data_IF_888859794390
#
_entry.id   IF_888859794390
#
_cell.length_a   1.000
_cell.length_b   1.000
_cell.length_c   1.000
_cell.angle_alpha   90.00
_cell.angle_beta   90.00
_cell.angle_gamma   90.00
#
_symmetry.space_group_name_H-M   'P 1'
#
loop_
_entity.id
_entity.type
_entity.pdbx_description
1 polymer ?
#
# COMPACT_ATOMS: atom_id res chain seq x y z
N UNK A 1 -0.70 5.34 7.77
CA UNK A 1 -1.77 5.55 8.17
C UNK A 1 -2.14 6.77 8.86
N UNK A 2 -1.28 7.70 8.97
CA UNK A 2 -2.26 9.10 9.39
C UNK A 2 -2.78 10.03 8.69
N UNK A 3 -1.91 9.84 7.33
CA UNK A 3 -2.82 11.03 6.07
C UNK A 3 -4.13 10.17 6.29
N UNK A 4 -4.39 8.49 6.15
CA UNK A 4 -5.75 8.12 6.43
C UNK A 4 -6.70 8.64 7.15
N UNK A 5 -6.14 8.52 8.07
CA UNK A 5 -6.60 8.94 9.39
C UNK A 5 -7.65 10.61 9.40
N UNK A 6 -6.63 11.37 8.56
CA UNK A 6 -6.35 12.62 8.33
C UNK A 6 -7.79 13.13 7.47
N UNK A 7 -7.87 12.16 5.72
CA UNK A 7 -8.61 12.21 5.27
C UNK A 7 -10.01 11.18 5.70
N UNK A 8 -10.16 10.55 6.47
CA UNK A 8 -11.53 10.20 6.76
C UNK A 8 -11.90 11.25 7.81
N UNK A 9 -11.18 11.95 8.72
CA UNK A 9 -11.57 12.86 9.25
C UNK A 9 -12.64 13.76 8.17
N UNK A 10 -11.60 14.26 7.64
CA UNK A 10 -12.10 15.41 6.54
C UNK A 10 -14.11 14.76 5.81
N UNK A 11 -13.97 13.21 5.43
CA UNK A 11 -15.43 12.78 5.12
C UNK A 11 -15.76 12.71 5.69
N UNK A 12 -15.71 12.71 7.39
CA UNK A 12 -16.64 12.90 8.69
C UNK A 12 -17.25 13.70 8.91
N UNK A 13 -16.58 15.30 8.91
CA UNK A 13 -16.81 16.52 8.97
C UNK A 13 -17.81 17.19 7.58
N UNK A 14 -18.18 16.32 6.67
CA UNK A 14 -19.15 16.75 5.69
C UNK A 14 -20.60 17.30 6.07
N UNK A 15 -21.06 18.00 5.93
CA UNK A 15 -22.82 18.51 6.17
C UNK A 15 -23.59 17.56 5.39
N UNK A 16 -22.93 16.45 4.92
CA UNK A 16 -23.58 14.69 5.03
C UNK A 16 -24.62 13.97 5.73
N UNK A 17 -25.95 13.53 5.97
CA UNK A 17 -26.73 12.71 6.62
C UNK A 17 -25.71 11.78 6.82
N UNK A 18 -25.57 11.37 8.29
CA UNK A 18 -25.05 10.18 9.10
C UNK A 18 -24.52 9.24 8.11
N UNK A 19 -25.89 8.50 8.08
CA UNK A 19 -26.04 7.07 7.00
C UNK A 19 -25.05 7.07 5.90
N UNK A 20 -25.39 8.77 4.90
CA UNK A 20 -24.49 8.57 3.99
C UNK A 20 -23.05 8.57 4.02
N UNK A 21 -22.58 9.24 5.44
CA UNK A 21 -20.91 9.30 5.79
C UNK A 21 -20.35 7.81 5.85
N UNK A 22 -21.21 7.25 7.14
CA UNK A 22 -21.13 5.85 7.08
C UNK A 22 -20.69 4.86 6.27
N UNK A 23 -21.91 4.93 4.79
CA UNK A 23 -21.64 4.02 3.95
C UNK A 23 -20.07 4.87 3.05
N UNK A 24 -19.90 5.64 3.03
CA UNK A 24 -19.16 6.48 1.84
C UNK A 24 -17.78 6.41 2.64
N UNK A 25 -17.72 6.03 3.81
CA UNK A 25 -16.15 5.85 5.12
C UNK A 25 -15.85 4.03 4.76
N UNK A 26 -16.89 3.67 4.93
CA UNK A 26 -17.19 1.79 4.76
C UNK A 26 -16.54 1.33 3.47
N UNK A 27 -17.00 2.08 2.19
CA UNK A 27 -15.96 1.40 1.15
C UNK A 27 -14.56 2.33 0.75
N UNK A 28 -14.66 3.36 1.92
CA UNK A 28 -13.33 3.95 1.25
C UNK A 28 -12.44 3.12 2.33
N UNK A 29 -12.76 2.10 3.77
CA UNK A 29 -12.00 1.57 4.42
C UNK A 29 -11.20 0.78 3.68
N UNK A 30 -12.63 -0.19 3.06
CA UNK A 30 -12.77 -1.46 2.25
C UNK A 30 -11.63 -1.64 1.13
N UNK A 31 -11.12 0.24 0.53
CA UNK A 31 -9.89 0.06 -0.75
C UNK A 31 -8.89 0.16 0.04
N UNK A 32 -9.14 1.19 0.83
CA UNK A 32 -7.13 1.24 1.87
C UNK A 32 -6.64 0.20 2.69
N UNK A 33 -7.85 -0.52 2.84
CA UNK A 33 -7.53 -1.50 3.85
C UNK A 33 -6.42 -2.96 2.74
N UNK A 34 -6.55 -2.47 1.93
CA UNK A 34 -5.57 -3.34 0.73
C UNK A 34 -4.29 -2.56 0.54
N UNK A 35 -4.03 -1.06 0.94
CA UNK A 35 -2.80 -0.74 1.43
C UNK A 35 -1.63 -1.50 1.51
N UNK A 36 -0.25 -1.45 1.19
CA UNK A 36 1.05 -2.02 2.08
C UNK A 36 1.07 -0.75 3.43
N UNK A 37 0.84 0.13 3.64
CA UNK A 37 1.14 1.03 4.76
C UNK A 37 -0.20 0.92 5.59
N UNK A 38 -1.22 -0.21 5.66
CA UNK A 38 -2.33 -0.35 6.77
C UNK A 38 -2.21 -2.08 6.68
N UNK A 39 -1.73 -2.96 5.76
CA UNK A 39 -1.71 -4.31 6.02
C UNK A 39 -0.63 -5.29 6.10
N UNK A 40 0.45 -4.25 5.62
CA UNK A 40 1.83 -5.19 5.65
C UNK A 40 1.96 -5.79 7.18
N UNK A 41 2.01 -6.58 7.17
CA UNK A 41 2.83 -7.62 7.81
C UNK A 41 4.50 -8.48 7.63
N UNK A 42 4.92 -7.33 8.65
CA UNK A 42 6.84 -7.82 8.43
C UNK A 42 6.77 -9.48 8.97
N UNK A 43 6.70 -9.91 7.84
CA UNK A 43 7.73 -11.55 8.22
C UNK A 43 8.70 -11.82 7.51
N UNK A 44 9.61 -12.73 7.75
CA UNK A 44 10.77 -13.38 6.55
C UNK A 44 10.14 -13.82 5.48
N UNK A 45 8.92 -14.22 5.29
CA UNK A 45 8.72 -15.60 4.51
C UNK A 45 7.63 -14.53 3.36
N UNK A 46 7.37 -13.13 3.81
CA UNK A 46 6.67 -12.01 2.99
C UNK A 46 7.32 -11.48 2.89
N UNK A 47 8.44 -11.03 2.97
CA UNK A 47 9.50 -9.71 2.60
C UNK A 47 9.70 -9.63 1.12
N UNK A 48 9.50 -10.55 0.34
CA UNK A 48 9.89 -10.30 -1.27
C UNK A 48 8.41 -9.69 -1.72
N UNK A 49 6.82 -10.37 -1.19
CA UNK A 49 6.36 -9.53 -1.71
C UNK A 49 5.70 -8.18 -1.41
N UNK A 50 6.37 -8.04 0.14
CA UNK A 50 6.03 -6.64 0.41
C UNK A 50 6.63 -5.53 -0.43
N UNK A 51 7.71 -6.21 -0.65
CA UNK A 51 8.94 -5.22 -1.57
C UNK A 51 8.27 -4.89 -2.92
N UNK A 52 8.14 -6.03 -3.62
CA UNK A 52 7.21 -6.18 -4.80
C UNK A 52 6.12 -4.84 -4.79
N UNK A 53 5.29 -5.39 -3.81
CA UNK A 53 4.04 -4.84 -3.04
C UNK A 53 4.21 -3.00 -3.07
N UNK A 54 5.26 -2.90 -2.54
CA UNK A 54 5.45 -1.11 -2.43
C UNK A 54 6.33 -0.46 -3.58
N UNK A 55 6.85 -0.62 -4.11
CA UNK A 55 7.38 -1.09 -5.34
C UNK A 55 6.31 -0.46 -6.28
N UNK A 56 5.23 -1.05 -6.47
CA UNK A 56 4.04 -1.36 -7.15
C UNK A 56 3.03 -0.37 -7.28
N UNK A 57 2.94 0.12 -5.21
CA UNK A 57 2.43 1.33 -4.67
C UNK A 57 3.28 2.71 -5.19
N UNK A 58 4.17 2.44 -5.70
CA UNK A 58 4.99 3.84 -5.68
C UNK A 58 5.32 4.15 -3.83
N UNK A 59 5.50 3.36 -3.02
CA UNK A 59 5.89 3.59 -1.61
C UNK A 59 7.31 4.36 -1.93
N UNK A 60 8.16 2.85 -2.66
CA UNK A 60 9.78 2.83 -3.07
C UNK A 60 9.66 2.70 -4.18
N UNK A 61 10.99 2.70 -4.36
CA UNK A 61 11.63 2.69 -5.92
C UNK A 61 12.72 1.52 -5.64
N UNK A 62 13.00 0.98 -7.00
CA UNK A 62 14.49 0.07 -7.21
C UNK A 62 15.72 0.58 -6.27
N UNK A 63 15.66 2.10 -6.77
CA UNK A 63 17.11 2.48 -6.24
C UNK A 63 16.97 2.24 -4.47
N UNK A 64 15.80 2.65 -4.19
CA UNK A 64 15.80 2.44 -2.35
C UNK A 64 16.24 0.73 -1.91
N UNK A 65 16.50 -0.24 -2.66
CA UNK A 65 16.98 -1.32 -3.04
C UNK A 65 18.46 -0.91 -4.06
N UNK A 66 19.42 -0.31 -3.18
CA UNK A 66 20.60 -0.46 -3.46
C UNK A 66 21.61 -1.15 -2.67
N UNK A 67 21.08 -0.75 -1.20
CA UNK A 67 22.39 -1.45 -0.01
C UNK A 67 21.66 -2.73 -0.38
N UNK A 68 20.92 -3.46 -0.59
CA UNK A 68 20.81 -4.88 -0.40
C UNK A 68 21.14 -5.92 -1.45
N UNK A 69 21.47 -7.21 -1.05
CA UNK A 69 22.00 -7.78 -2.18
C UNK A 69 21.77 -8.16 -3.23
N UNK A 70 22.46 -8.56 -4.26
CA UNK A 70 22.23 -9.11 -5.71
C UNK A 70 21.10 -9.66 -6.28
N UNK A 71 20.87 -10.65 -5.37
CA UNK A 71 20.22 -11.78 -5.65
C UNK A 71 18.74 -11.12 -5.20
N UNK A 72 18.65 -10.52 -4.01
CA UNK A 72 17.16 -9.48 -3.92
C UNK A 72 16.42 -8.96 -5.25
N UNK A 73 17.77 -7.76 -5.23
CA UNK A 73 17.32 -7.00 -6.33
C UNK A 73 17.18 -7.49 -7.90
N UNK A 74 17.79 -8.59 -8.21
CA UNK A 74 17.42 -9.24 -9.70
C UNK A 74 16.44 -9.93 -9.49
N UNK A 75 16.19 -11.12 -8.59
CA UNK A 75 14.82 -11.36 -8.02
C UNK A 75 13.21 -10.42 -8.34
N UNK A 76 13.72 -9.06 -7.73
CA UNK A 76 12.21 -7.93 -7.64
C UNK A 76 12.71 -7.42 -9.27
N UNK A 77 13.43 -7.47 -9.80
CA UNK A 77 13.26 -7.20 -11.26
C UNK A 77 13.01 -8.02 -12.08
N UNK A 78 13.17 -9.47 -11.92
CA UNK A 78 12.16 -10.35 -12.84
C UNK A 78 10.77 -10.44 -13.13
N UNK A 79 10.58 -10.43 -11.38
CA UNK A 79 9.01 -10.29 -11.12
C UNK A 79 8.38 -9.39 -12.12
N UNK A 80 9.05 -8.19 -11.39
CA UNK A 80 8.32 -6.98 -12.09
C UNK A 80 8.24 -6.86 -13.73
N UNK A 81 8.88 -7.12 -14.53
CA UNK A 81 9.83 -7.26 -15.66
C UNK A 81 8.11 -8.57 -16.16
N UNK A 82 8.48 -9.96 -15.51
CA UNK A 82 6.58 -10.46 -15.80
C UNK A 82 5.38 -10.40 -15.85
N UNK A 83 5.14 -8.86 -14.95
CA UNK A 83 3.82 -8.62 -14.57
C UNK A 83 3.66 -7.48 -15.35
N UNK A 84 4.91 -7.19 -16.25
CA UNK A 84 4.52 -6.04 -17.87
C UNK A 84 4.01 -6.08 -19.08
N UNK A 85 3.59 -7.34 -19.75
CA UNK A 85 3.37 -8.56 -20.85
C UNK A 85 1.81 -8.50 -20.18
#
# INVERSE_FOLDING_TARGET
MEKLVMEYTVLLKDNLPASSKFWALEQRIKLDKNKPGVILNLSKQQMLFDIIRLINDGVITMDDLLDFSDDLRDYVKEVMSSIGD
#
